data_IF_825658574115
#
_entry.id   IF_825658574115
#
_cell.length_a   1.000
_cell.length_b   1.000
_cell.length_c   1.000
_cell.angle_alpha   90.00
_cell.angle_beta   90.00
_cell.angle_gamma   90.00
#
_symmetry.space_group_name_H-M   'P 1'
#
loop_
_entity.id
_entity.type
_entity.pdbx_description
1 polymer ?
#
# COMPACT_ATOMS: atom_id res chain seq x y z
N UNK A 1 -8.11 8.65 -11.11
CA UNK A 1 -7.73 8.71 -9.54
C UNK A 1 -8.08 9.91 -8.83
N UNK A 2 -8.34 9.77 -7.92
CA UNK A 2 -8.07 10.82 -6.95
C UNK A 2 -6.53 10.62 -5.65
N UNK A 3 -6.39 11.71 -5.50
CA UNK A 3 -5.07 11.76 -4.46
C UNK A 3 -5.82 11.54 -3.29
N UNK A 4 -4.91 10.57 -2.67
CA UNK A 4 -4.97 9.22 -1.97
C UNK A 4 -5.69 8.15 -2.01
N UNK A 5 -6.46 7.77 -3.17
CA UNK A 5 -7.04 6.44 -3.27
C UNK A 5 -5.76 5.59 -3.66
N UNK A 6 -6.13 4.20 -2.95
CA UNK A 6 -5.02 3.14 -2.84
C UNK A 6 -5.23 1.96 -3.98
N UNK A 7 -4.43 2.21 -5.51
CA UNK A 7 -4.21 1.59 -6.35
C UNK A 7 -3.58 -0.12 -6.23
N UNK A 8 -4.51 -0.62 -6.19
CA UNK A 8 -3.90 -1.74 -6.63
C UNK A 8 -3.64 -2.91 -7.19
N UNK A 9 -2.57 -3.34 -8.07
CA UNK A 9 -2.14 -3.73 -9.20
C UNK A 9 -2.54 -4.93 -9.45
N UNK A 10 -3.48 -5.57 -9.91
CA UNK A 10 -3.77 -7.20 -10.46
C UNK A 10 -3.13 -7.80 -11.16
N UNK A 11 -2.70 -8.94 -10.80
CA UNK A 11 -1.68 -9.93 -11.90
C UNK A 11 -2.50 -10.51 -13.09
N UNK A 12 -2.78 -10.19 -13.93
CA UNK A 12 -3.11 -10.48 -15.21
C UNK A 12 -2.32 -11.85 -15.84
N UNK A 13 -3.05 -13.11 -16.31
CA UNK A 13 -2.48 -14.22 -16.44
C UNK A 13 -1.49 -14.10 -18.21
N UNK A 14 -1.47 -13.32 -18.41
CA UNK A 14 -0.87 -12.98 -19.96
C UNK A 14 0.17 -11.47 -19.53
N UNK A 15 0.08 -11.23 -18.59
CA UNK A 15 1.05 -9.90 -18.06
C UNK A 15 2.32 -10.88 -17.98
N UNK A 16 3.74 -10.39 -18.53
CA UNK A 16 5.05 -10.44 -18.51
C UNK A 16 5.35 -10.07 -17.50
N UNK A 17 4.79 -9.02 -16.40
CA UNK A 17 5.49 -8.88 -15.28
C UNK A 17 4.61 -10.05 -14.19
N UNK A 18 3.55 -10.05 -14.58
CA UNK A 18 2.99 -11.60 -13.49
C UNK A 18 3.83 -12.40 -13.36
N UNK A 19 4.67 -12.49 -14.15
CA UNK A 19 5.53 -13.60 -14.00
C UNK A 19 7.05 -13.43 -13.40
N UNK A 20 7.39 -11.90 -13.47
CA UNK A 20 8.43 -12.14 -12.65
C UNK A 20 8.37 -12.76 -11.10
N UNK A 21 9.77 -13.04 -11.18
CA UNK A 21 10.09 -13.54 -9.61
C UNK A 21 9.31 -13.14 -8.51
N UNK A 22 9.57 -11.70 -7.83
CA UNK A 22 9.03 -11.33 -7.09
C UNK A 22 7.36 -11.06 -7.20
N UNK A 23 6.74 -11.05 -7.92
CA UNK A 23 5.25 -11.03 -7.83
C UNK A 23 4.90 -12.47 -8.00
N UNK A 24 5.26 -13.45 -8.68
CA UNK A 24 5.35 -14.58 -8.21
C UNK A 24 5.13 -15.20 -7.21
N UNK A 25 6.00 -14.80 -6.38
CA UNK A 25 6.25 -14.90 -4.52
C UNK A 25 5.44 -14.63 -4.09
N UNK A 26 5.03 -13.23 -4.07
CA UNK A 26 3.75 -12.83 -3.77
C UNK A 26 2.32 -13.13 -3.96
N UNK A 27 1.77 -14.08 -5.15
CA UNK A 27 0.82 -15.12 -5.46
C UNK A 27 0.98 -15.89 -4.53
N UNK A 28 2.04 -16.64 -4.57
CA UNK A 28 1.98 -17.76 -4.12
C UNK A 28 1.68 -17.84 -2.08
N UNK A 29 2.83 -16.32 -1.84
CA UNK A 29 2.27 -15.90 -0.46
C UNK A 29 1.27 -15.68 0.28
N UNK A 30 0.31 -15.25 -0.40
CA UNK A 30 -1.15 -14.68 -0.32
C UNK A 30 -2.05 -16.31 -0.67
N UNK A 31 -1.71 -17.38 -1.64
CA UNK A 31 -2.27 -18.33 -1.45
C UNK A 31 -1.41 -19.31 0.20
N UNK A 32 -0.87 -19.58 0.14
CA UNK A 32 0.12 -20.21 1.81
C UNK A 32 -0.48 -19.41 2.83
N UNK A 33 -0.66 -17.79 2.79
CA UNK A 33 -1.49 -17.15 4.14
C UNK A 33 -2.06 -17.64 4.07
N UNK A 34 -3.06 -17.55 2.94
CA UNK A 34 -5.04 -17.58 2.88
C UNK A 34 -5.29 -18.83 3.82
N UNK A 35 -4.25 -20.34 3.21
CA UNK A 35 -4.33 -21.52 3.53
C UNK A 35 -3.85 -21.97 4.92
N UNK A 36 -2.87 -21.29 5.58
CA UNK A 36 -2.25 -20.97 6.98
C UNK A 36 -3.62 -20.65 7.80
N UNK A 37 -4.61 -18.96 7.70
CA UNK A 37 -5.24 -18.55 8.52
C UNK A 37 -6.75 -18.42 8.18
N UNK A 38 -7.03 -18.78 6.92
CA UNK A 38 -8.21 -19.44 6.65
C UNK A 38 -8.82 -18.17 6.20
N UNK A 39 -8.62 -17.09 5.16
CA UNK A 39 -9.24 -15.81 4.64
C UNK A 39 -9.87 -16.23 3.06
N UNK A 40 -9.60 -17.52 2.40
CA UNK A 40 -10.33 -17.50 1.07
C UNK A 40 -8.70 -16.88 0.51
N UNK A 41 -9.01 -17.71 -0.81
CA UNK A 41 -7.47 -17.26 -1.64
C UNK A 41 -7.92 -16.69 -2.72
N UNK A 42 -7.59 -15.02 -3.69
CA UNK A 42 -7.79 -14.82 -3.62
C UNK A 42 -7.99 -15.04 -5.34
N UNK A 43 -9.52 -15.04 -6.26
CA UNK A 43 -9.31 -15.65 -7.31
C UNK A 43 -8.32 -14.84 -8.62
N UNK A 44 -7.99 -13.42 -8.31
CA UNK A 44 -7.42 -12.36 -8.75
C UNK A 44 -6.23 -12.06 -7.89
N UNK A 45 -4.74 -12.27 -8.37
CA UNK A 45 -4.05 -11.89 -6.73
C UNK A 45 -3.71 -10.27 -7.21
N UNK A 46 -3.43 -9.22 -5.97
CA UNK A 46 -3.37 -8.19 -5.82
C UNK A 46 -1.73 -7.99 -5.78
N UNK A 47 -1.03 -7.97 -6.45
CA UNK A 47 0.90 -8.37 -6.69
C UNK A 47 1.34 -6.89 -6.04
N UNK A 48 0.60 -5.89 -6.06
CA UNK A 48 1.29 -4.42 -5.63
C UNK A 48 0.12 -3.22 -5.41
N UNK A 49 0.45 -2.30 -4.30
CA UNK A 49 -0.33 -1.67 -3.99
C UNK A 49 0.86 -0.03 -3.93
N UNK A 50 -0.04 0.89 -4.33
CA UNK A 50 0.48 2.14 -4.45
C UNK A 50 -1.05 3.48 -3.82
N UNK A 51 -0.12 4.30 -3.68
CA UNK A 51 -1.04 5.59 -3.23
C UNK A 51 -1.14 6.55 -4.70
N UNK A 52 -2.41 6.81 -5.01
CA UNK A 52 -2.47 8.27 -5.71
C UNK A 52 -2.07 9.32 -5.41
N UNK A 53 -1.66 9.97 -6.34
CA UNK A 53 -1.36 11.65 -5.73
C UNK A 53 -2.12 12.82 -6.93
N UNK A 54 -2.29 12.40 -7.78
CA UNK A 54 -3.53 12.59 -8.98
C UNK A 54 -4.33 12.04 -9.38
N UNK A 55 -4.85 12.03 -10.84
CA UNK A 55 -5.51 11.81 -11.50
C UNK A 55 -4.97 10.20 -12.17
N UNK A 56 -3.73 10.47 -12.45
CA UNK A 56 -2.64 9.36 -13.37
C UNK A 56 -1.55 9.10 -12.66
N UNK A 57 -1.02 9.70 -11.22
CA UNK A 57 -0.01 9.25 -10.74
C UNK A 57 -0.07 9.08 -9.24
N UNK A 58 0.84 8.03 -9.18
CA UNK A 58 0.78 7.31 -7.82
C UNK A 58 2.46 7.29 -6.87
N UNK A 59 2.53 6.83 -6.15
CA UNK A 59 3.74 7.07 -5.46
C UNK A 59 3.34 5.70 -4.74
N UNK A 60 4.72 5.00 -4.98
CA UNK A 60 5.30 3.54 -4.85
C UNK A 60 6.32 3.07 -4.24
N UNK A 61 6.40 1.85 -3.77
CA UNK A 61 7.69 1.36 -3.16
C UNK A 61 7.89 0.40 -3.86
N UNK A 62 8.74 0.16 -5.33
CA UNK A 62 9.24 -0.58 -6.10
C UNK A 62 11.31 -1.19 -6.13
N UNK A 63 10.95 -1.34 -7.09
CA UNK A 63 12.75 -2.34 -6.96
C UNK A 63 13.59 -1.21 -7.52
N UNK A 64 13.57 -0.21 -7.44
CA UNK A 64 14.56 0.83 -7.16
C UNK A 64 14.26 1.64 -6.08
N UNK A 65 13.26 1.44 -5.18
CA UNK A 65 13.03 2.53 -4.12
C UNK A 65 11.52 3.10 -4.58
N UNK A 66 11.14 4.32 -3.50
CA UNK A 66 10.26 4.77 -3.27
C UNK A 66 10.19 5.93 -4.65
N UNK A 67 9.14 5.60 -5.27
CA UNK A 67 8.69 6.90 -6.11
C UNK A 67 7.94 7.24 -7.09
N UNK A 68 7.68 8.21 -7.73
CA UNK A 68 6.38 9.14 -8.80
C UNK A 68 6.37 7.99 -9.72
N UNK A 69 5.14 7.15 -10.07
CA UNK A 69 5.11 7.23 -11.53
C UNK A 69 3.92 7.64 -11.90
N UNK A 70 3.77 7.88 -13.40
CA UNK A 70 2.55 8.21 -14.19
C UNK A 70 2.10 7.13 -14.71
N UNK A 71 1.05 6.65 -14.40
CA UNK A 71 0.21 5.32 -14.67
C UNK A 71 -0.27 5.26 -16.28
N UNK A 72 -0.53 6.88 -16.89
CA UNK A 72 -0.97 6.66 -18.02
C UNK A 72 0.38 6.52 -19.15
N UNK A 73 1.59 6.65 -18.59
CA UNK A 73 2.28 6.64 -19.03
C UNK A 73 3.63 5.44 -19.70
N UNK A 74 3.15 4.55 -18.65
CA UNK A 74 3.78 3.07 -18.52
C UNK A 74 4.32 2.33 -19.90
N UNK A 75 5.53 1.92 -20.03
CA UNK A 75 5.32 1.21 -21.11
C UNK A 75 4.27 -0.04 -21.35
N UNK A 76 3.94 -0.92 -20.07
CA UNK A 76 3.75 -1.78 -19.79
C UNK A 76 2.23 -1.24 -19.45
N UNK A 77 0.88 -1.61 -19.26
CA UNK A 77 -0.63 -0.89 -18.83
C UNK A 77 -0.55 -2.09 -17.82
N UNK A 78 -0.53 -1.83 -16.70
CA UNK A 78 -1.05 -2.38 -15.41
C UNK A 78 -2.43 -2.52 -15.23
N UNK A 79 -3.00 -3.43 -14.48
CA UNK A 79 -4.76 -3.83 -14.64
C UNK A 79 -4.61 -3.40 -12.84
N UNK A 80 -5.28 -2.69 -12.38
CA UNK A 80 -5.61 -2.02 -11.26
C UNK A 80 -7.20 -1.73 -10.33
N UNK A 81 -7.36 -2.56 -9.25
CA UNK A 81 -8.42 -2.47 -9.00
C UNK A 81 -8.02 -0.74 -7.88
N UNK A 82 -8.88 0.48 -7.63
CA UNK A 82 -9.04 1.74 -7.11
C UNK A 82 -9.42 1.55 -5.85
N UNK A 83 -9.48 2.26 -4.78
CA UNK A 83 -10.08 2.08 -3.23
C UNK A 83 -9.94 3.46 -2.53
N UNK A 84 -11.27 4.19 -2.72
CA UNK A 84 -11.06 5.35 -2.30
C UNK A 84 -10.95 5.68 -0.44
N UNK A 85 -10.58 6.68 -0.06
CA UNK A 85 -10.66 6.62 1.53
C UNK A 85 -11.83 7.48 1.63
N UNK A 86 -12.99 6.97 2.56
CA UNK A 86 -14.35 8.08 2.86
C UNK A 86 -14.08 9.14 3.22
N UNK A 87 -12.86 9.43 4.20
CA UNK A 87 -12.52 10.63 4.80
C UNK A 87 -11.24 11.57 3.90
N UNK A 88 -11.89 12.08 3.62
CA UNK A 88 -10.57 13.13 2.31
C UNK A 88 -9.68 14.07 3.61
N UNK A 89 -9.74 14.26 4.31
CA UNK A 89 -9.30 15.05 5.57
C UNK A 89 -7.66 13.86 5.64
N UNK A 90 -8.05 12.33 5.70
CA UNK A 90 -7.17 11.31 6.35
C UNK A 90 -6.60 10.95 4.66
N UNK A 91 -7.15 11.38 3.80
CA UNK A 91 -6.86 10.74 2.32
C UNK A 91 -5.60 11.69 2.16
N UNK A 92 -6.13 12.98 2.30
CA UNK A 92 -5.13 14.39 2.05
C UNK A 92 -3.72 13.89 2.78
N UNK A 93 -4.01 13.52 3.95
CA UNK A 93 -2.70 13.61 5.03
C UNK A 93 -2.12 12.58 4.64
N UNK A 94 -2.29 11.42 4.21
CA UNK A 94 -1.51 10.10 4.09
C UNK A 94 -0.93 10.66 2.63
N UNK A 95 -1.61 11.36 1.92
CA UNK A 95 -1.06 12.41 0.35
C UNK A 95 0.15 12.60 0.43
N UNK A 96 -0.07 13.66 1.82
CA UNK A 96 1.38 14.55 2.43
C UNK A 96 2.20 13.35 2.80
N UNK A 97 2.14 12.53 3.70
CA UNK A 97 2.86 11.77 3.87
C UNK A 97 3.44 10.94 2.87
N UNK A 98 3.12 10.36 2.25
CA UNK A 98 3.61 9.78 0.85
C UNK A 98 4.34 10.72 -0.15
N UNK A 99 4.12 11.86 -0.21
CA UNK A 99 5.15 13.03 -0.90
C UNK A 99 6.49 13.04 0.01
N UNK A 100 6.31 13.67 1.24
CA UNK A 100 7.29 13.82 2.35
C UNK A 100 8.27 12.64 2.24
N UNK A 101 7.92 11.15 2.21
CA UNK A 101 8.75 10.33 2.04
C UNK A 101 9.13 9.91 0.49
N UNK A 102 8.95 10.67 -0.35
CA UNK A 102 9.58 10.72 -1.79
C UNK A 102 10.53 11.70 -1.55
N UNK A 103 9.96 12.66 -1.35
CA UNK A 103 11.25 14.00 -1.20
C UNK A 103 12.23 13.75 -0.50
N UNK A 104 12.15 12.74 0.83
CA UNK A 104 13.45 12.78 1.88
C UNK A 104 13.96 11.37 1.15
N UNK A 105 13.71 10.88 0.37
CA UNK A 105 15.04 9.59 -0.73
C UNK A 105 15.07 10.82 -1.30
N UNK A 106 14.57 12.05 -2.23
CA UNK A 106 15.40 13.00 -3.35
C UNK A 106 16.47 13.52 -2.17
N UNK A 107 15.72 14.12 -0.90
CA UNK A 107 17.32 14.35 -0.23
C UNK A 107 18.26 13.65 0.36
N UNK A 108 18.36 12.32 0.45
CA UNK A 108 18.87 11.36 1.01
C UNK A 108 18.63 11.11 2.46
N UNK A 109 17.78 12.11 2.96
CA UNK A 109 17.18 11.90 4.53
C UNK A 109 16.95 10.45 5.08
N UNK A 110 16.27 9.60 4.11
CA UNK A 110 16.43 8.04 4.17
C UNK A 110 16.62 7.18 3.01
N UNK A 111 16.48 5.48 3.53
CA UNK A 111 17.02 4.91 2.15
C UNK A 111 15.82 4.92 1.09
N UNK A 112 14.96 4.73 1.70
CA UNK A 112 13.70 4.18 0.73
C UNK A 112 13.66 3.50 0.06
N UNK A 113 14.65 2.34 0.68
CA UNK A 113 14.74 1.07 -0.45
C UNK A 113 13.60 0.09 -0.37
N UNK A 114 13.30 -0.96 -1.62
CA UNK A 114 12.69 -1.86 -2.10
C UNK A 114 13.06 -3.37 -1.03
N UNK A 115 12.11 -3.78 -0.24
CA UNK A 115 12.41 -4.84 0.36
C UNK A 115 11.70 -6.14 -0.42
N UNK A 116 12.66 -7.05 -0.23
CA UNK A 116 11.87 -8.45 -0.84
C UNK A 116 11.74 -9.18 -0.03
N UNK A 117 12.93 -8.93 1.07
CA UNK A 117 12.79 -9.58 2.53
C UNK A 117 11.79 -9.40 3.21
N UNK A 118 11.23 -8.33 3.42
CA UNK A 118 10.15 -8.03 3.89
C UNK A 118 8.53 -8.60 3.33
N UNK A 119 8.97 -8.45 2.12
CA UNK A 119 7.47 -9.04 1.00
C UNK A 119 7.30 -10.37 1.38
N UNK A 120 8.82 -11.41 1.35
CA UNK A 120 8.47 -12.62 2.46
C UNK A 120 8.61 -13.30 3.46
N UNK A 121 8.71 -11.96 4.89
CA UNK A 121 8.11 -11.73 5.60
C UNK A 121 6.79 -11.71 6.07
N UNK A 122 6.21 -10.31 5.45
CA UNK A 122 4.67 -10.32 5.43
C UNK A 122 3.84 -11.26 5.24
N UNK A 123 3.87 -12.73 4.55
CA UNK A 123 3.41 -13.82 4.24
C UNK A 123 3.53 -14.50 5.79
N UNK A 124 4.77 -14.83 6.53
CA UNK A 124 4.28 -15.75 7.75
C UNK A 124 4.09 -14.84 8.87
N UNK A 125 3.52 -13.18 9.12
CA UNK A 125 3.64 -12.79 10.14
C UNK A 125 1.72 -12.14 10.01
N UNK A 126 1.14 -12.48 11.21
CA UNK A 126 0.24 -11.86 11.56
C UNK A 126 0.09 -11.25 13.04
N UNK A 127 0.38 -10.07 13.15
CA UNK A 127 0.48 -9.09 14.18
C UNK A 127 -0.01 -8.29 14.54
N UNK A 128 -0.89 -8.43 14.87
CA UNK A 128 -1.98 -7.19 15.90
C UNK A 128 -0.85 -5.86 16.00
N UNK A 129 -1.86 -4.64 15.80
CA UNK A 129 -1.34 -3.66 16.09
C UNK A 129 -1.22 -3.12 17.21
N UNK A 130 -0.21 -2.43 17.50
CA UNK A 130 0.38 -1.96 19.30
C UNK A 130 -0.31 -0.37 19.30
N UNK A 131 -1.22 0.02 20.65
CA UNK A 131 -1.64 1.14 20.61
C UNK A 131 -0.80 2.28 20.64
N UNK A 132 0.16 1.62 21.53
CA UNK A 132 1.71 2.50 22.04
C UNK A 132 2.21 3.68 20.97
N UNK A 133 1.99 5.04 21.03
CA UNK A 133 2.32 6.00 20.00
C UNK A 133 3.92 5.63 19.69
N UNK A 134 4.87 5.95 21.03
CA UNK A 134 6.34 5.61 20.11
C UNK A 134 6.50 4.37 19.64
N UNK A 135 5.75 3.20 19.52
CA UNK A 135 6.10 2.31 18.81
C UNK A 135 5.46 2.21 17.55
N UNK A 136 4.51 3.31 17.30
CA UNK A 136 3.90 3.52 15.68
C UNK A 136 4.63 4.11 15.04
N UNK A 137 5.69 5.56 15.80
CA UNK A 137 5.93 6.43 15.03
C UNK A 137 7.58 5.37 14.79
N UNK A 138 8.28 4.43 15.88
CA UNK A 138 9.53 3.93 15.48
C UNK A 138 9.39 2.97 13.77
N UNK A 139 8.63 2.17 14.16
CA UNK A 139 7.51 1.65 12.71
C UNK A 139 7.56 1.98 11.77
N UNK A 140 7.03 3.46 11.72
CA UNK A 140 6.48 4.18 10.27
C UNK A 140 8.13 4.38 9.95
N UNK A 141 9.05 5.08 10.68
CA UNK A 141 10.63 5.47 10.25
C UNK A 141 10.96 4.55 9.87
N UNK A 142 11.21 3.00 10.22
CA UNK A 142 11.35 1.79 9.61
C UNK A 142 10.95 1.26 8.37
N UNK A 143 10.14 1.60 8.18
CA UNK A 143 8.99 1.61 7.13
C UNK A 143 9.05 2.35 6.27
N UNK A 144 9.78 3.89 6.66
CA UNK A 144 9.84 5.22 5.21
C UNK A 144 11.22 4.45 5.36
N UNK A 145 12.42 4.01 5.81
CA UNK A 145 13.86 3.35 5.50
C UNK A 145 13.43 2.17 4.55
N UNK A 146 12.95 1.32 4.73
CA UNK A 146 12.94 0.15 3.68
C UNK A 146 11.83 -0.15 3.39
N UNK A 147 10.96 -0.24 2.79
CA UNK A 147 9.79 -1.12 2.56
C UNK A 147 9.00 -2.01 1.68
N UNK A 148 8.16 -2.78 1.72
CA UNK A 148 7.66 -3.45 0.62
C UNK A 148 6.00 -2.52 0.18
N UNK A 149 5.71 -2.68 -0.57
CA UNK A 149 4.52 -1.95 -1.47
C UNK A 149 3.43 -1.66 -0.64
N UNK A 150 2.90 -2.38 -0.15
CA UNK A 150 1.54 -2.70 0.94
C UNK A 150 2.30 -1.82 2.53
N UNK A 151 3.56 -2.17 2.75
CA UNK A 151 3.82 -1.56 4.20
C UNK A 151 3.97 0.17 3.70
N UNK A 152 4.52 0.54 2.69
CA UNK A 152 4.67 1.87 1.95
C UNK A 152 3.37 2.62 2.28
N UNK A 153 2.47 2.26 1.45
CA UNK A 153 0.78 2.69 1.59
C UNK A 153 0.45 2.47 2.92
N UNK A 154 0.08 1.28 3.75
CA UNK A 154 -0.31 1.39 4.93
C UNK A 154 0.28 2.38 5.55
N UNK A 155 1.56 2.45 5.53
CA UNK A 155 2.53 3.57 6.09
C UNK A 155 2.37 5.04 6.05
N UNK A 156 2.19 5.04 5.01
CA UNK A 156 1.30 6.49 4.72
C UNK A 156 0.09 6.88 5.33
N UNK A 157 -0.96 6.13 5.33
CA UNK A 157 -1.91 6.41 5.84
C UNK A 157 -1.67 6.63 7.56
N UNK A 158 -0.78 5.58 7.65
CA UNK A 158 -0.87 5.59 9.31
C UNK A 158 0.07 6.89 10.02
N UNK A 159 0.76 7.23 9.18
CA UNK A 159 1.81 8.68 9.29
C UNK A 159 0.73 9.57 9.31
N UNK A 160 -0.29 10.06 8.22
CA UNK A 160 -1.23 10.62 7.55
C UNK A 160 -2.14 10.65 8.67
N UNK A 161 -2.59 9.90 9.54
CA UNK A 161 -3.22 9.57 10.72
C UNK A 161 -2.94 10.30 11.88
N UNK A 162 -1.58 10.34 11.78
CA UNK A 162 -0.97 10.76 13.43
C UNK A 162 -0.70 12.40 13.18
N UNK A 163 -0.35 12.59 12.00
CA UNK A 163 -0.37 14.16 11.44
C UNK A 163 -1.68 14.86 12.19
N UNK A 164 -2.61 14.17 11.02
CA UNK A 164 -3.92 15.14 11.38
C UNK A 164 -4.63 14.94 12.81
N UNK A 165 -3.64 14.10 13.55
CA UNK A 165 -4.39 14.17 14.74
C UNK A 165 -3.67 13.79 16.13
N UNK A 166 -2.44 14.89 15.30
CA UNK A 166 -0.90 15.12 16.55
C UNK A 166 -1.84 15.87 18.10
N UNK A 167 -3.12 16.07 17.93
CA UNK A 167 -3.31 16.95 19.16
C UNK A 167 -4.62 16.23 19.84
N UNK A 168 -4.90 14.84 19.47
CA UNK A 168 -5.66 14.14 20.19
C UNK A 168 -4.56 13.47 21.16
N UNK A 169 -5.76 13.37 22.49
CA UNK A 169 -5.11 12.52 23.71
C UNK A 169 -6.36 11.72 24.20
N UNK A 170 -6.49 10.32 23.91
CA UNK A 170 -5.39 9.14 23.51
C UNK A 170 -5.32 9.47 21.50
N UNK A 171 -4.42 8.97 21.58
CA UNK A 171 -3.75 8.92 20.07
C UNK A 171 -4.61 8.29 19.03
N UNK A 172 -5.10 8.87 17.71
CA UNK A 172 -6.32 7.76 16.68
C UNK A 172 -5.99 6.77 16.84
N UNK A 173 -7.00 5.94 16.68
CA UNK A 173 -7.28 4.29 16.81
C UNK A 173 -6.47 4.21 15.20
N UNK A 174 -5.52 3.32 15.09
CA UNK A 174 -5.25 2.81 13.45
C UNK A 174 -6.07 2.75 12.39
N UNK A 175 -5.56 3.54 11.53
CA UNK A 175 -6.38 3.15 10.11
C UNK A 175 -6.96 1.77 10.13
N UNK A 176 -5.85 0.41 10.40
CA UNK A 176 -6.02 -0.50 9.50
C UNK A 176 -5.77 -1.42 10.54
N UNK A 177 -6.36 -2.51 10.82
CA UNK A 177 -6.45 -3.25 11.86
C UNK A 177 -5.00 -4.49 12.04
N UNK A 178 -4.61 -4.78 10.83
CA UNK A 178 -3.21 -5.54 10.59
C UNK A 178 -1.92 -4.75 10.58
N UNK A 179 -1.20 -4.73 11.12
CA UNK A 179 0.15 -3.93 11.59
C UNK A 179 0.84 -3.68 9.96
N UNK A 180 1.31 -2.78 9.58
CA UNK A 180 1.62 -2.23 8.65
C UNK A 180 3.05 -3.23 8.18
N UNK A 181 4.11 -3.38 9.00
CA UNK A 181 4.91 -4.47 8.62
C UNK A 181 4.78 -5.61 7.84
N UNK A 182 3.38 -6.10 8.78
CA UNK A 182 2.90 -7.80 8.75
C UNK A 182 1.96 -7.76 6.92
N UNK A 183 1.75 -6.39 6.98
CA UNK A 183 0.60 -6.19 5.79
C UNK A 183 1.30 -7.13 4.29
N UNK A 184 0.63 -7.86 3.82
CA UNK A 184 0.55 -8.14 1.75
C UNK A 184 -0.32 -7.44 1.60
N UNK A 185 0.00 -6.93 0.30
CA UNK A 185 -0.97 -6.38 -0.45
C UNK A 185 -2.80 -6.71 -0.79
N UNK A 186 -2.78 -8.11 -0.48
CA UNK A 186 -3.97 -8.48 -0.45
C UNK A 186 -4.62 -8.24 0.95
N UNK A 187 -3.92 -8.88 2.01
CA UNK A 187 -4.34 -8.26 3.54
C UNK A 187 -4.81 -6.54 3.21
N UNK A 188 -4.27 -5.49 2.85
CA UNK A 188 -4.20 -4.41 2.60
C UNK A 188 -5.52 -3.58 1.94
N UNK A 189 -5.43 -5.16 0.51
CA UNK A 189 -7.38 -4.70 -0.27
C UNK A 189 -8.12 -5.67 0.65
N UNK A 190 -8.16 -6.47 1.20
CA UNK A 190 -9.18 -6.84 2.17
C UNK A 190 -9.61 -6.27 3.50
N UNK A 191 -8.52 -5.52 3.87
CA UNK A 191 -8.97 -4.37 4.77
C UNK A 191 -9.65 -3.12 4.53
N UNK A 192 -9.52 -2.49 3.01
CA UNK A 192 -10.03 -1.56 2.59
C UNK A 192 -11.49 -2.42 2.21
N UNK A 193 -12.08 -3.65 1.73
CA UNK A 193 -13.19 -3.81 1.52
C UNK A 193 -14.20 -4.58 2.60
N UNK A 194 -13.19 -4.00 3.65
CA UNK A 194 -14.01 -5.15 5.28
C UNK A 194 -14.33 -3.66 6.04
N UNK A 195 -13.25 -2.71 6.60
CA UNK A 195 -13.12 -1.67 6.97
C UNK A 195 -14.28 -0.59 7.04
N UNK A 196 -14.99 -0.78 5.66
CA UNK A 196 -15.98 0.13 5.79
C UNK A 196 -15.14 2.30 5.31
N UNK A 197 -13.95 2.24 5.93
CA UNK A 197 -13.39 3.54 5.99
C UNK A 197 -13.05 3.92 4.47
N UNK A 198 -12.80 2.51 3.93
CA UNK A 198 -12.74 2.94 2.23
C UNK A 198 -13.75 2.41 1.36
N UNK A 199 -13.78 2.49 0.35
CA UNK A 199 -14.94 1.90 -0.92
C UNK A 199 -14.13 1.52 -2.07
N UNK A 200 -14.88 0.26 -2.72
CA UNK A 200 -14.64 0.27 -4.47
C UNK A 200 -14.67 1.46 -5.34
N UNK A 201 -13.95 2.25 -5.78
CA UNK A 201 -14.30 3.41 -6.66
C UNK A 201 -13.49 3.38 -8.29
N UNK A 202 -13.39 2.16 -8.59
CA UNK A 202 -13.24 2.11 -9.74
C UNK A 202 -11.99 0.93 -9.95
N UNK A 203 -11.76 1.25 -11.66
CA UNK A 203 -10.76 -0.07 -12.24
C UNK A 203 -9.69 1.19 -12.62
N UNK A 204 -8.38 0.71 -12.99
CA UNK A 204 -7.49 1.39 -14.11
C UNK A 204 -6.98 0.06 -14.70
N UNK A 205 -7.22 0.38 -16.16
CA UNK A 205 -7.17 -0.41 -17.01
C UNK A 205 -6.34 0.52 -18.57
N UNK A 206 -5.46 -0.43 -18.79
CA UNK A 206 -5.26 0.22 -20.38
C UNK A 206 -4.73 1.15 -20.14
N UNK A 207 -4.29 2.43 -18.95
CA UNK A 207 -3.58 3.48 -19.43
C UNK A 207 -5.03 4.34 -18.88
N UNK A 208 -6.13 4.11 -18.85
CA UNK A 208 -7.11 4.46 -18.12
C UNK A 208 -8.07 4.62 -16.95
N UNK A 209 -8.67 5.45 -16.51
CA UNK A 209 -9.39 4.92 -15.20
C UNK A 209 -10.63 4.75 -15.37
N UNK A 210 -11.33 3.84 -15.39
CA UNK A 210 -12.91 3.69 -15.16
C UNK A 210 -13.27 3.95 -14.02
N UNK A 211 -13.84 4.96 -13.34
CA UNK A 211 -14.49 4.96 -11.91
C UNK A 211 -15.97 4.67 -12.25
N UNK A 212 -17.07 4.13 -10.90
CA UNK A 212 -17.82 3.86 -11.01
C UNK A 212 -18.72 5.39 -9.91
#
# INVERSE_FOLDING_TARGET
MQPGDIVFSVAQVDDKLSTSIPRAFIRAGQWIKAKMFGDGSPNVPVVHAAIAISDTCVIESVGSGIQMTDLSSEAVKRSAMVYSCGDDDLARAAVVAAEQFNGDVGSTQISGRYSVWNAALSVFKRTPFTPELQARINESVAIGNVSFCSQFVANSYEVGNLYNNANLLPPPPAVFDTRPTAMTPWDLASSCDSDGKFYFAGFWQDGIEVRL
#
